data_IF_501324114393
#
_entry.id   IF_501324114393
#
_cell.length_a   1.000
_cell.length_b   1.000
_cell.length_c   1.000
_cell.angle_alpha   90.00
_cell.angle_beta   90.00
_cell.angle_gamma   90.00
#
_symmetry.space_group_name_H-M   'P 1'
#
loop_
_entity.id
_entity.type
_entity.pdbx_description
1 polymer ?
#
# COMPACT_ATOMS: atom_id res chain seq x y z
N UNK A 1 11.96 -26.58 -4.17
CA UNK A 1 12.30 -25.38 -2.94
C UNK A 1 9.84 -25.03 -3.41
N UNK A 2 9.82 -24.48 -2.88
CA UNK A 2 8.29 -23.88 -3.11
C UNK A 2 8.85 -22.19 -2.18
N UNK A 3 8.49 -21.50 -3.46
CA UNK A 3 8.39 -20.11 -2.88
C UNK A 3 7.23 -19.43 -2.09
N UNK A 4 6.67 -18.65 -1.23
CA UNK A 4 6.07 -18.60 -0.30
C UNK A 4 6.06 -16.76 -0.67
N UNK A 5 4.50 -16.55 -0.24
CA UNK A 5 4.12 -14.74 -0.69
C UNK A 5 3.75 -15.06 0.62
N UNK A 6 3.46 -13.65 1.14
CA UNK A 6 2.33 -13.48 2.12
C UNK A 6 2.16 -11.83 1.58
N UNK A 7 0.00 -12.22 1.34
CA UNK A 7 -0.32 -11.57 0.96
C UNK A 7 -1.50 -10.80 2.38
N UNK A 8 -1.30 -9.34 2.54
CA UNK A 8 -1.25 -8.86 3.84
C UNK A 8 -1.35 -6.92 3.17
N UNK A 9 -2.49 -6.61 4.56
CA UNK A 9 -2.01 -4.88 5.02
C UNK A 9 -1.63 -4.86 5.50
N UNK A 10 -0.61 -5.62 7.01
CA UNK A 10 0.25 -5.37 7.71
C UNK A 10 -0.51 -4.89 9.09
N UNK A 11 -1.87 -4.83 8.82
CA UNK A 11 -1.94 -4.14 10.07
C UNK A 11 -2.29 -4.82 11.14
N UNK A 12 -2.13 -5.96 11.62
CA UNK A 12 -1.52 -6.76 13.06
C UNK A 12 0.12 -7.00 13.42
N UNK A 13 0.78 -6.13 12.62
CA UNK A 13 2.09 -5.84 13.06
C UNK A 13 2.30 -4.62 14.13
N UNK A 14 2.66 -5.39 15.08
CA UNK A 14 3.23 -4.55 16.50
C UNK A 14 4.80 -4.94 17.02
N UNK A 15 5.50 -3.89 17.18
CA UNK A 15 6.80 -3.81 17.62
C UNK A 15 6.79 -5.19 18.83
N UNK A 16 5.87 -5.27 20.35
CA UNK A 16 5.78 -6.12 20.88
C UNK A 16 5.11 -7.16 20.28
N UNK A 17 4.91 -7.82 19.12
CA UNK A 17 4.73 -9.07 18.20
C UNK A 17 6.21 -9.58 17.46
N UNK A 18 6.63 -8.46 17.22
CA UNK A 18 8.06 -8.75 16.44
C UNK A 18 8.73 -9.99 16.38
N UNK A 19 8.91 -10.90 17.46
CA UNK A 19 9.56 -12.38 17.58
C UNK A 19 8.25 -13.16 16.69
N UNK A 20 7.30 -12.80 16.69
CA UNK A 20 6.49 -13.66 15.73
C UNK A 20 6.32 -13.63 14.49
N UNK A 21 6.71 -12.17 14.01
CA UNK A 21 6.68 -11.68 12.63
C UNK A 21 7.71 -11.93 11.99
N UNK A 22 9.19 -11.93 13.14
CA UNK A 22 10.35 -12.71 12.29
C UNK A 22 10.67 -14.60 12.32
N UNK A 23 9.67 -15.09 13.24
CA UNK A 23 9.06 -16.59 12.89
C UNK A 23 8.73 -16.98 11.37
N UNK A 24 7.50 -15.79 11.17
CA UNK A 24 7.01 -15.89 9.81
C UNK A 24 7.47 -15.71 8.88
N UNK A 25 8.55 -14.60 8.78
CA UNK A 25 9.40 -13.69 7.97
C UNK A 25 10.66 -14.68 7.15
N UNK A 26 11.22 -15.68 8.52
CA UNK A 26 12.01 -16.67 8.29
C UNK A 26 11.84 -17.91 7.64
N UNK A 27 10.20 -18.15 6.79
CA UNK A 27 9.89 -18.71 5.84
C UNK A 27 9.20 -18.24 4.78
N UNK A 28 9.05 -16.61 4.66
CA UNK A 28 8.44 -16.13 3.71
C UNK A 28 9.67 -15.43 2.46
N UNK A 29 9.19 -15.74 1.16
CA UNK A 29 10.01 -14.86 0.41
C UNK A 29 9.64 -13.61 -0.34
N UNK A 30 8.53 -13.52 -0.20
CA UNK A 30 7.86 -12.21 -1.09
C UNK A 30 6.74 -11.75 0.34
N UNK A 31 6.51 -10.65 0.44
CA UNK A 31 5.29 -9.86 0.95
C UNK A 31 4.52 -8.97 -0.17
N UNK A 32 3.40 -9.38 -0.15
CA UNK A 32 2.69 -8.19 -1.49
C UNK A 32 1.67 -7.46 0.04
N UNK A 33 1.67 -6.08 -0.27
CA UNK A 33 1.45 -5.51 0.84
C UNK A 33 0.60 -4.29 0.28
N UNK A 34 0.05 -4.39 0.97
CA UNK A 34 -1.80 -3.53 0.74
C UNK A 34 -1.53 -1.33 1.59
N UNK A 35 -0.98 -0.94 0.60
CA UNK A 35 -1.35 0.82 1.09
C UNK A 35 -2.47 1.05 0.78
N UNK A 36 -3.35 1.12 1.60
CA UNK A 36 -4.55 1.93 1.16
C UNK A 36 -4.91 3.13 1.02
N UNK A 37 -4.45 4.09 1.80
CA UNK A 37 -3.88 5.47 1.85
C UNK A 37 -2.89 5.92 2.65
N UNK A 38 -2.21 6.30 2.03
CA UNK A 38 -0.66 6.87 2.76
C UNK A 38 -0.97 8.15 3.37
N UNK A 39 -2.20 8.97 3.96
CA UNK A 39 -2.33 9.86 5.40
C UNK A 39 -3.32 9.12 6.01
N UNK A 40 -2.51 9.35 7.41
CA UNK A 40 -3.54 8.38 8.24
C UNK A 40 -4.62 9.01 8.34
N UNK A 41 -5.43 10.28 8.30
CA UNK A 41 -6.76 10.81 9.10
C UNK A 41 -7.70 10.34 7.41
N UNK A 42 -7.18 10.18 6.27
CA UNK A 42 -8.04 9.73 4.87
C UNK A 42 -7.59 7.82 5.44
N UNK A 43 -6.75 7.07 5.38
CA UNK A 43 -6.75 5.72 5.96
C UNK A 43 -8.11 5.55 6.83
N UNK A 44 -7.82 6.18 7.72
CA UNK A 44 -9.31 6.14 8.83
C UNK A 44 -10.19 6.40 8.46
N UNK A 45 -10.21 7.12 7.94
CA UNK A 45 -11.83 7.57 6.69
C UNK A 45 -12.13 6.52 5.74
N UNK A 46 -11.38 5.70 5.05
CA UNK A 46 -11.29 4.70 4.16
C UNK A 46 -11.83 3.08 4.80
N UNK A 47 -11.02 3.02 5.90
CA UNK A 47 -10.54 1.77 6.43
C UNK A 47 -11.31 1.53 7.54
N UNK A 48 -11.50 2.74 8.63
CA UNK A 48 -12.09 2.19 9.88
C UNK A 48 -10.72 2.28 11.50
N UNK A 49 -9.32 2.34 10.46
CA UNK A 49 -8.07 1.80 10.94
C UNK A 49 -6.93 2.92 10.28
N UNK A 50 -5.87 3.21 11.71
CA UNK A 50 -4.71 3.56 11.35
C UNK A 50 -3.37 3.08 10.31
N UNK A 51 -3.19 4.07 9.58
CA UNK A 51 -2.37 3.35 8.46
C UNK A 51 -0.73 3.04 9.46
N UNK A 52 -0.38 3.62 10.35
CA UNK A 52 1.27 3.75 11.36
C UNK A 52 1.80 2.03 11.04
N UNK A 53 0.62 1.00 11.85
CA UNK A 53 1.10 -0.08 11.70
C UNK A 53 1.79 -0.65 10.57
N UNK A 54 0.70 -0.10 9.42
CA UNK A 54 1.30 -0.76 8.02
C UNK A 54 2.56 -0.34 7.77
N UNK A 55 2.94 0.63 7.75
CA UNK A 55 3.79 1.73 7.37
C UNK A 55 5.50 1.27 8.61
N UNK A 56 4.57 1.03 9.56
CA UNK A 56 5.84 0.56 10.89
C UNK A 56 6.35 -1.17 9.90
N UNK A 57 5.14 -1.70 9.95
CA UNK A 57 5.67 -3.08 8.59
C UNK A 57 6.10 -2.74 7.80
N UNK A 58 6.24 -2.16 6.85
CA UNK A 58 6.92 -1.85 5.87
C UNK A 58 8.30 -1.81 5.91
N UNK A 59 8.72 -1.21 7.09
CA UNK A 59 10.36 -0.51 7.65
C UNK A 59 10.73 -1.65 8.51
N UNK A 60 9.69 -2.40 8.98
CA UNK A 60 10.17 -3.68 9.60
C UNK A 60 10.89 -4.77 8.37
N UNK A 61 10.16 -5.04 7.37
CA UNK A 61 10.66 -5.29 5.86
C UNK A 61 11.39 -5.16 5.56
N UNK A 62 11.78 -4.02 5.18
CA UNK A 62 12.64 -3.30 4.97
C UNK A 62 14.28 -3.38 5.64
N UNK A 63 14.19 -3.39 7.05
CA UNK A 63 15.08 -3.70 8.24
C UNK A 63 15.63 -5.34 8.17
N UNK A 64 14.56 -6.44 7.59
CA UNK A 64 14.77 -7.48 7.14
C UNK A 64 15.24 -8.03 6.26
N UNK A 65 15.11 -7.05 4.90
CA UNK A 65 15.39 -7.26 3.69
C UNK A 65 14.29 -8.35 3.30
N UNK A 66 13.32 -8.18 3.54
CA UNK A 66 12.56 -8.83 3.12
C UNK A 66 12.46 -8.23 1.57
N UNK A 67 11.74 -8.72 0.53
CA UNK A 67 10.98 -8.79 -0.84
C UNK A 67 9.60 -7.98 -0.70
N UNK A 68 9.90 -6.98 -1.06
CA UNK A 68 8.10 -6.26 -0.70
C UNK A 68 7.53 -5.93 -2.11
N UNK A 69 6.37 -6.43 -2.53
CA UNK A 69 5.87 -5.47 -3.74
C UNK A 69 4.29 -4.80 -3.05
N UNK A 70 4.53 -3.37 -3.00
CA UNK A 70 3.55 -2.71 -2.65
C UNK A 70 2.34 -2.22 -4.21
N UNK A 71 0.76 -2.68 -3.29
CA UNK A 71 -0.37 -2.87 -3.95
C UNK A 71 -0.87 -1.33 -3.17
N UNK A 72 -1.52 -0.57 -4.34
CA UNK A 72 -2.09 0.53 -4.01
C UNK A 72 -3.58 0.39 -5.10
N UNK A 73 -4.71 0.60 -4.42
CA UNK A 73 -5.73 0.53 -5.21
C UNK A 73 -6.43 2.16 -5.81
N UNK A 74 -6.57 2.41 -6.68
CA UNK A 74 -6.96 4.23 -7.22
C UNK A 74 -8.40 3.97 -7.03
N UNK A 75 -8.51 5.21 -5.89
CA UNK A 75 -10.59 5.02 -5.95
C UNK A 75 -10.53 7.06 -6.26
N UNK A 76 -11.75 7.14 -7.02
CA UNK A 76 -11.86 8.62 -7.87
C UNK A 76 -12.19 9.23 -6.21
N UNK A 77 -11.60 10.62 -6.57
CA UNK A 77 -11.78 11.81 -5.36
C UNK A 77 -11.45 10.88 -3.70
N UNK A 78 -11.00 9.95 -3.53
CA UNK A 78 -10.56 9.13 -2.56
C UNK A 78 -8.69 9.29 -2.39
N UNK A 79 -8.60 7.83 -3.20
CA UNK A 79 -6.88 7.85 -3.17
C UNK A 79 -6.12 8.36 -4.35
N UNK A 80 -6.96 8.51 -5.51
CA UNK A 80 -6.71 9.05 -6.63
C UNK A 80 -6.52 10.53 -7.02
N UNK A 81 -5.95 11.44 -5.71
CA UNK A 81 -5.31 12.79 -5.91
C UNK A 81 -3.79 12.40 -5.90
N UNK A 82 -3.09 13.85 -6.69
CA UNK A 82 -1.69 14.25 -7.02
C UNK A 82 -0.86 14.17 -5.86
N UNK A 83 -1.35 14.90 -4.93
CA UNK A 83 -1.04 15.01 -3.53
C UNK A 83 -0.75 14.14 -2.92
N UNK A 84 -1.59 12.82 -2.86
CA UNK A 84 -1.35 11.67 -2.07
C UNK A 84 -0.42 10.66 -2.63
N UNK A 85 -0.75 10.30 -4.42
CA UNK A 85 0.24 9.73 -5.18
C UNK A 85 1.61 10.10 -4.97
N UNK A 86 1.89 11.49 -4.78
CA UNK A 86 3.39 11.71 -4.67
C UNK A 86 3.72 11.72 -3.30
N UNK A 87 3.30 12.11 -2.54
CA UNK A 87 3.29 11.03 -1.04
C UNK A 87 3.82 10.47 -0.81
N UNK A 88 2.98 9.27 -1.56
CA UNK A 88 3.44 7.54 -1.73
C UNK A 88 4.52 6.99 -2.43
N UNK A 89 4.92 7.98 -3.14
CA UNK A 89 5.89 7.80 -4.02
C UNK A 89 6.80 8.41 -2.84
N UNK A 90 7.07 9.46 -2.52
CA UNK A 90 8.47 9.82 -1.45
C UNK A 90 8.65 8.51 -0.69
N UNK A 91 7.53 8.38 0.34
CA UNK A 91 7.53 7.19 1.27
C UNK A 91 7.98 6.09 0.60
N UNK A 92 7.68 5.70 -0.70
CA UNK A 92 8.24 4.26 -1.10
C UNK A 92 9.84 4.73 -1.36
N UNK A 93 9.79 5.66 -1.71
CA UNK A 93 11.82 5.68 -1.76
C UNK A 93 12.84 5.45 -0.90
N UNK A 94 12.04 5.52 0.25
CA UNK A 94 12.56 5.29 1.97
C UNK A 94 12.81 3.60 1.64
N UNK A 95 12.16 2.42 0.79
CA UNK A 95 12.23 1.16 0.34
C UNK A 95 13.04 0.67 -0.59
N UNK A 96 14.41 0.34 0.67
CA UNK A 96 14.97 -0.66 -0.71
C UNK A 96 15.56 -1.76 -1.18
N UNK A 97 14.18 -2.45 -0.03
CA UNK A 97 13.36 -3.94 -0.46
C UNK A 97 12.64 -3.50 -1.97
N UNK A 98 12.13 -2.28 -1.74
CA UNK A 98 10.89 -2.54 -2.66
C UNK A 98 11.50 -3.47 -4.39
N UNK A 99 10.78 -4.62 -4.69
CA UNK A 99 10.62 -5.41 -6.14
C UNK A 99 9.55 -4.44 -7.19
N UNK A 100 8.44 -4.59 -6.61
CA UNK A 100 7.60 -3.91 -7.80
C UNK A 100 6.29 -3.28 -6.97
N UNK A 101 5.39 -2.04 -7.53
CA UNK A 101 4.52 -1.36 -7.29
C UNK A 101 3.53 -1.79 -8.46
N UNK A 102 2.47 -2.14 -7.76
CA UNK A 102 1.13 -2.52 -8.46
C UNK A 102 0.11 -1.52 -8.08
N UNK A 103 -0.45 -0.43 -9.18
CA UNK A 103 -1.56 0.48 -9.15
C UNK A 103 -3.00 0.13 -9.72
N UNK A 104 -3.45 -0.22 -9.29
CA UNK A 104 -5.02 -1.09 -9.52
C UNK A 104 -6.34 -0.04 -9.37
N UNK A 105 -7.36 0.13 -10.11
CA UNK A 105 -8.10 0.45 -10.51
C UNK A 105 -9.01 -0.06 -9.69
N UNK A 106 -10.02 1.09 -8.30
CA UNK A 106 -10.98 0.32 -8.45
C UNK A 106 -12.29 -0.22 -8.65
N UNK A 107 -12.76 -1.24 -7.99
CA UNK A 107 -13.91 -1.67 -8.78
C UNK A 107 -14.95 -1.75 -8.17
N UNK A 108 -16.48 -2.08 -8.45
CA UNK A 108 -17.50 -2.09 -7.51
C UNK A 108 -17.98 -3.84 -7.31
N UNK A 109 -17.14 -4.80 -7.64
CA UNK A 109 -17.44 -6.27 -7.39
C UNK A 109 -17.15 -6.57 -6.00
N UNK A 110 -16.44 -5.69 -5.30
CA UNK A 110 -16.43 -5.77 -3.51
C UNK A 110 -17.96 -5.99 -2.95
N UNK A 111 -18.88 -4.62 -3.71
CA UNK A 111 -20.26 -4.42 -3.07
C UNK A 111 -20.74 -5.45 -2.86
N UNK A 112 -21.06 -6.49 -3.57
CA UNK A 112 -21.94 -8.28 -3.13
C UNK A 112 -21.57 -8.76 -2.02
N UNK A 113 -20.12 -8.66 -1.36
CA UNK A 113 -20.04 -8.95 -0.03
C UNK A 113 -20.31 -7.92 1.00
N UNK A 114 -20.82 -6.90 1.07
CA UNK A 114 -21.40 -6.23 1.77
C UNK A 114 -22.58 -6.20 1.70
N UNK A 115 -23.93 -6.83 0.29
CA UNK A 115 -24.59 -6.76 0.70
C UNK A 115 -25.22 -8.32 1.49
N UNK A 116 -24.33 -9.45 1.17
CA UNK A 116 -24.19 -10.43 1.80
C UNK A 116 -24.32 -10.32 3.02
N UNK A 117 -23.11 -9.38 3.60
CA UNK A 117 -23.08 -9.51 5.32
C UNK A 117 -24.11 -8.27 5.99
N UNK A 118 -25.10 -7.61 4.73
CA UNK A 118 -25.96 -6.36 5.42
C UNK A 118 -25.64 -5.67 5.97
N UNK A 119 -24.21 -5.55 5.59
CA UNK A 119 -23.25 -3.94 6.03
C UNK A 119 -23.54 -3.06 5.27
N UNK A 120 -23.61 -2.07 5.12
CA UNK A 120 -23.70 -0.75 4.21
C UNK A 120 -22.10 -0.60 3.69
N UNK A 121 -22.24 -0.47 2.11
CA UNK A 121 -21.21 -0.72 1.60
C UNK A 121 -20.40 1.10 1.91
N UNK A 122 -19.39 1.38 1.78
CA UNK A 122 -18.96 2.72 2.37
C UNK A 122 -18.18 3.37 0.78
N UNK A 123 -18.45 2.91 -0.15
CA UNK A 123 -17.94 3.17 -1.62
C UNK A 123 -19.23 3.41 -2.42
N UNK A 124 -20.57 3.61 -1.53
CA UNK A 124 -21.14 3.56 -2.36
C UNK A 124 -21.31 5.01 -3.59
N UNK A 125 -21.96 4.54 -4.62
CA UNK A 125 -22.11 5.69 -5.95
C UNK A 125 -20.43 6.82 -6.55
N UNK A 126 -19.63 5.43 -5.61
CA UNK A 126 -18.15 5.60 -6.14
C UNK A 126 -17.60 4.92 -7.51
N UNK A 127 -17.44 6.14 -8.14
CA UNK A 127 -17.25 4.85 -10.09
C UNK A 127 -16.40 4.30 -10.01
N UNK A 128 -16.15 3.49 -10.60
CA UNK A 128 -14.78 2.57 -10.92
C UNK A 128 -13.92 3.46 -11.65
N UNK A 129 -12.62 3.42 -11.66
CA UNK A 129 -11.26 4.00 -11.76
C UNK A 129 -11.11 3.36 -13.10
N UNK A 130 -10.82 4.22 -14.48
CA UNK A 130 -10.35 3.33 -15.34
C UNK A 130 -9.12 3.39 -15.36
N UNK A 131 -8.51 1.76 -16.34
CA UNK A 131 -6.93 1.46 -16.69
C UNK A 131 -6.26 3.07 -16.80
N UNK A 132 -6.71 4.21 -17.57
CA UNK A 132 -6.19 5.20 -17.56
C UNK A 132 -5.27 5.87 -16.46
N UNK A 133 -6.84 5.90 -15.54
CA UNK A 133 -6.49 6.69 -14.58
C UNK A 133 -5.48 5.85 -13.25
N UNK A 134 -5.39 4.53 -13.75
CA UNK A 134 -4.39 3.66 -12.72
C UNK A 134 -3.09 4.17 -13.23
N UNK A 135 -2.54 3.80 -14.84
CA UNK A 135 -1.58 4.06 -15.56
C UNK A 135 -0.85 5.71 -15.14
N UNK A 136 -1.88 6.63 -15.38
CA UNK A 136 -1.72 7.82 -14.40
C UNK A 136 -1.04 8.22 -13.34
N UNK A 137 -1.91 7.15 -12.16
CA UNK A 137 -1.61 7.20 -10.62
C UNK A 137 0.13 6.59 -10.35
N UNK A 138 0.15 5.46 -11.21
CA UNK A 138 1.19 4.74 -11.27
C UNK A 138 2.40 5.55 -11.62
N UNK A 139 2.10 6.48 -12.55
CA UNK A 139 3.36 7.38 -13.28
C UNK A 139 3.66 8.04 -12.55
N UNK A 140 2.61 8.98 -11.71
CA UNK A 140 2.74 10.32 -10.45
C UNK A 140 3.56 9.70 -9.03
N UNK A 141 3.17 8.38 -8.53
CA UNK A 141 3.69 7.50 -7.52
C UNK A 141 5.42 7.88 -8.28
N UNK A 142 5.42 7.02 -8.91
CA UNK A 142 7.18 6.43 -10.40
C UNK A 142 8.04 7.92 -10.13
N UNK A 143 7.32 8.83 -10.44
CA UNK A 143 7.87 10.31 -10.72
C UNK A 143 8.34 10.94 -9.18
N UNK A 144 7.33 10.87 -8.47
CA UNK A 144 7.80 10.96 -7.08
C UNK A 144 9.01 9.85 -6.43
N UNK A 145 8.74 8.73 -6.64
CA UNK A 145 9.57 8.41 -6.05
C UNK A 145 11.50 8.67 -6.85
N UNK A 146 11.32 8.83 -7.78
CA UNK A 146 12.72 9.38 -8.54
C UNK A 146 13.20 10.48 -8.15
N UNK A 147 12.42 11.41 -8.18
CA UNK A 147 12.45 12.80 -7.52
C UNK A 147 13.05 12.49 -5.95
N UNK A 148 12.17 11.94 -5.05
CA UNK A 148 13.07 11.56 -3.86
C UNK A 148 13.88 11.63 -3.20
N UNK A 149 14.72 10.13 -4.71
CA UNK A 149 15.71 9.31 -4.61
C UNK A 149 16.77 10.37 -4.66
N UNK A 150 17.04 11.54 -5.91
CA UNK A 150 17.69 12.35 -6.34
C UNK A 150 17.79 13.29 -5.56
N UNK A 151 17.02 13.51 -4.50
CA UNK A 151 17.04 14.38 -3.33
C UNK A 151 18.26 14.02 -2.29
N UNK A 152 17.84 12.61 -2.01
CA UNK A 152 18.50 11.80 -0.95
C UNK A 152 19.82 12.18 -1.90
N UNK A 153 20.34 11.21 -3.04
CA UNK A 153 21.83 11.58 -3.59
C UNK A 153 22.39 12.78 -3.87
N UNK A 154 22.46 13.59 -3.98
CA UNK A 154 22.53 14.71 -4.08
C UNK A 154 22.08 16.14 -3.49
N UNK A 155 21.36 15.86 -2.70
CA UNK A 155 21.21 17.23 -1.60
C UNK A 155 20.36 18.53 -2.39
N UNK A 156 19.60 18.13 -3.43
CA UNK A 156 18.73 18.92 -3.91
C UNK A 156 17.76 19.64 -4.05
#
# INVERSE_FOLDING_TARGET
NINTCLDTSGILFRQEKREAFDKLMAVTDLVMLDIKHIDDTEHRKLTGQSNVHILEFAQYLKEKNIPVWIRHVVVPGITLQEKYLRQLGAYLAGLDNLKALDVLPYHTMGEVKYENLGIPYPLKGVEPATTEQAIWAKNIILDALKEQLRKEKFGE
#
